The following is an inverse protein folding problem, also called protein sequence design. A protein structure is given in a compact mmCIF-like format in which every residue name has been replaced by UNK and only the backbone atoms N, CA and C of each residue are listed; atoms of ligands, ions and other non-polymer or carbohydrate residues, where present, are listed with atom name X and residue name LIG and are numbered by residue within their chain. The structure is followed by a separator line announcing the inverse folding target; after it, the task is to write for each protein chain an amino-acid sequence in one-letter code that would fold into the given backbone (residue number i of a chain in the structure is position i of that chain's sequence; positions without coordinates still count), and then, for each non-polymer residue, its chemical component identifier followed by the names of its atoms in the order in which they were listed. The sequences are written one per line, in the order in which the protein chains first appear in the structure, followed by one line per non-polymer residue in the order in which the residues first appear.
data_IF_363526912321
#
_entry.id   IF_363526912321
#
_cell.length_a   1.000
_cell.length_b   1.000
_cell.length_c   1.000
_cell.angle_alpha   90.00
_cell.angle_beta   90.00
_cell.angle_gamma   90.00
#
_symmetry.space_group_name_H-M   'P 1'
#
loop_
_entity.id
_entity.type
_entity.pdbx_description
1 polymer ?
#
# COMPACT_ATOMS: atom_id res chain seq x y z
N UNK A 1 -0.91 8.45 18.10
CA UNK A 1 -1.02 7.02 19.19
C UNK A 1 0.13 7.19 19.67
N UNK A 2 0.55 7.78 20.94
CA UNK A 2 2.13 7.53 21.76
C UNK A 2 2.05 6.31 22.51
N UNK A 3 2.67 5.61 22.17
CA UNK A 3 2.71 4.09 23.18
C UNK A 3 4.03 4.10 23.59
N UNK A 4 4.58 4.36 25.19
CA UNK A 4 5.71 4.02 25.85
C UNK A 4 6.30 2.81 26.29
N UNK A 5 6.84 2.31 25.96
CA UNK A 5 7.67 0.91 26.75
C UNK A 5 6.78 -0.43 26.40
N UNK A 6 6.09 -0.52 25.02
CA UNK A 6 5.30 -1.78 25.00
C UNK A 6 6.03 -3.16 23.94
N UNK A 7 5.89 -3.84 24.07
CA UNK A 7 6.20 -4.85 23.39
C UNK A 7 5.11 -5.16 21.74
N UNK A 8 5.87 -4.89 20.67
CA UNK A 8 5.18 -4.52 19.54
C UNK A 8 6.01 -5.70 18.10
N UNK A 9 5.67 -5.58 17.23
CA UNK A 9 5.93 -6.16 16.05
C UNK A 9 7.00 -5.43 15.65
N UNK A 10 8.40 -5.77 15.38
CA UNK A 10 9.39 -5.05 15.13
C UNK A 10 10.79 -5.75 14.38
N UNK A 11 11.27 -5.15 13.04
CA UNK A 11 12.15 -5.46 12.44
C UNK A 11 12.98 -4.18 11.74
N UNK A 12 14.05 -4.67 11.69
CA UNK A 12 14.64 -3.59 10.82
C UNK A 12 15.87 -4.12 10.02
N UNK A 13 16.35 -3.29 8.87
CA UNK A 13 17.53 -3.91 8.14
C UNK A 13 18.41 -2.45 7.71
N UNK A 14 19.42 -2.23 7.07
CA UNK A 14 20.34 -0.99 7.09
C UNK A 14 19.24 -0.20 6.48
N UNK A 15 18.05 0.13 5.55
CA UNK A 15 17.65 0.95 4.64
C UNK A 15 16.54 1.47 5.76
N UNK A 16 15.74 0.59 6.89
CA UNK A 16 14.94 1.19 7.01
C UNK A 16 14.28 0.31 8.41
N UNK A 17 13.12 0.22 8.82
CA UNK A 17 12.49 0.02 10.07
C UNK A 17 10.89 -0.35 9.66
N UNK A 18 10.50 -1.12 10.03
CA UNK A 18 8.86 -1.70 10.08
C UNK A 18 8.70 -1.68 11.52
N UNK A 19 7.34 -1.57 11.64
CA UNK A 19 6.56 -1.67 12.50
C UNK A 19 5.30 -2.76 12.09
N UNK A 20 4.98 -3.78 12.61
CA UNK A 20 3.82 -4.22 12.49
C UNK A 20 2.54 -4.39 13.96
N UNK A 21 1.32 -3.81 13.33
CA UNK A 21 0.28 -3.78 14.19
C UNK A 21 -0.79 -4.39 14.15
N UNK A 22 -1.24 -5.48 14.75
CA UNK A 22 -2.30 -6.13 14.51
C UNK A 22 -3.80 -5.56 14.71
N UNK A 23 -4.73 -5.62 13.62
CA UNK A 23 -6.57 -5.19 13.82
C UNK A 23 -6.92 -6.33 15.77
N UNK A 24 -8.22 -5.99 15.60
CA UNK A 24 -8.99 -6.97 16.68
C UNK A 24 -9.10 -8.19 15.85
N UNK A 25 -9.10 -8.06 14.50
CA UNK A 25 -9.11 -9.16 14.14
C UNK A 25 -7.43 -9.40 13.77
N UNK A 26 -6.91 -10.46 14.06
CA UNK A 26 -5.16 -10.79 13.79
C UNK A 26 -5.25 -11.17 12.10
N UNK A 27 -6.11 -11.52 11.69
CA UNK A 27 -5.82 -12.07 10.03
C UNK A 27 -5.63 -10.48 9.33
N UNK A 28 -6.02 -8.85 10.01
CA UNK A 28 -5.31 -7.87 9.35
C UNK A 28 -4.30 -7.39 10.17
N UNK A 29 -3.06 -6.38 9.72
CA UNK A 29 -2.26 -5.27 10.04
C UNK A 29 -2.08 -5.02 9.69
N UNK A 30 -1.89 -3.35 10.24
CA UNK A 30 -1.11 -2.15 10.01
C UNK A 30 0.45 -2.49 9.84
N UNK A 31 0.92 -2.35 8.57
CA UNK A 31 2.30 -2.40 8.63
C UNK A 31 2.95 -1.14 8.57
N UNK A 32 3.85 -0.13 9.49
CA UNK A 32 4.24 1.37 9.01
C UNK A 32 5.81 0.66 8.45
N UNK A 33 6.59 1.37 7.66
CA UNK A 33 7.64 0.94 6.82
C UNK A 33 7.99 2.16 7.12
N UNK A 34 9.29 2.58 7.70
CA UNK A 34 9.63 4.15 7.90
C UNK A 34 11.51 3.50 7.78
N UNK A 35 11.60 4.62 6.47
CA UNK A 35 13.27 4.93 6.37
C UNK A 35 13.75 5.40 7.44
N UNK A 36 15.02 4.79 7.32
CA UNK A 36 16.17 5.51 8.28
C UNK A 36 16.72 6.87 7.76
N UNK A 37 16.95 7.25 6.29
CA UNK A 37 17.34 8.36 5.88
C UNK A 37 15.82 9.10 5.79
N UNK A 38 16.58 10.14 6.36
CA UNK A 38 15.48 11.52 5.81
C UNK A 38 15.36 11.55 3.98
N UNK A 39 14.24 11.44 3.54
CA UNK A 39 13.85 11.50 2.41
C UNK A 39 14.28 10.69 1.53
N UNK A 40 14.66 9.51 2.08
CA UNK A 40 14.94 7.98 1.57
C UNK A 40 13.40 7.13 0.95
N UNK A 41 12.33 7.62 1.17
CA UNK A 41 11.25 6.63 0.67
C UNK A 41 11.20 6.90 -0.70
N UNK A 42 11.71 7.36 -1.35
CA UNK A 42 12.05 7.38 -3.36
C UNK A 42 12.76 6.16 -3.53
N UNK A 43 14.28 6.35 -2.77
CA UNK A 43 15.00 5.43 -3.05
C UNK A 43 14.53 3.66 -2.65
N UNK A 44 13.88 4.00 -1.43
CA UNK A 44 13.35 2.28 -1.15
C UNK A 44 12.09 2.35 -2.32
N UNK A 45 11.39 2.89 -2.40
CA UNK A 45 9.85 2.51 -3.42
C UNK A 45 10.89 2.25 -4.61
N UNK A 46 11.88 2.00 -5.23
CA UNK A 46 12.25 1.59 -6.26
C UNK A 46 12.97 0.17 -6.60
N UNK A 47 13.46 0.18 -4.97
CA UNK A 47 14.01 -1.05 -4.53
C UNK A 47 13.28 -2.03 -3.74
N UNK A 48 11.95 -1.94 -3.79
CA UNK A 48 11.21 -1.91 -3.04
C UNK A 48 10.25 -3.24 -4.00
N UNK A 49 10.13 -4.81 -2.91
CA UNK A 49 9.38 -5.70 -4.28
C UNK A 49 8.95 -6.30 -3.47
N UNK A 50 8.01 -7.47 -4.10
CA UNK A 50 7.28 -8.30 -3.09
C UNK A 50 7.97 -9.47 -2.77
N UNK A 51 9.03 -9.58 -3.08
CA UNK A 51 10.17 -10.41 -2.19
C UNK A 51 11.04 -9.91 -1.17
N UNK A 52 10.94 -8.89 -1.60
CA UNK A 52 11.99 -7.84 -0.65
C UNK A 52 10.78 -7.43 1.07
N UNK A 53 9.43 -7.22 0.24
CA UNK A 53 8.53 -6.95 1.23
C UNK A 53 8.28 -8.42 2.21
N UNK A 54 8.04 -9.45 2.05
CA UNK A 54 8.00 -10.52 2.33
C UNK A 54 9.00 -10.89 2.88
N UNK A 55 10.26 -10.51 2.87
CA UNK A 55 11.25 -11.25 3.70
C UNK A 55 11.73 -10.07 4.79
N UNK A 56 11.07 -8.68 5.28
CA UNK A 56 11.11 -8.07 6.12
C UNK A 56 9.81 -8.49 6.94
N UNK A 57 8.75 -8.55 6.80
CA UNK A 57 7.38 -8.92 7.08
C UNK A 57 7.88 -10.29 7.66
N UNK A 58 8.90 -11.54 7.11
CA UNK A 58 9.04 -12.47 7.87
C UNK A 58 10.11 -12.57 9.54
N UNK A 59 10.98 -11.14 9.09
CA UNK A 59 11.61 -10.87 10.29
C UNK A 59 11.33 -10.45 11.33
N UNK A 60 9.85 -9.69 11.40
CA UNK A 60 9.08 -9.32 12.60
C UNK A 60 8.92 -10.12 13.85
N UNK A 61 9.86 -9.42 15.12
CA UNK A 61 9.73 -10.33 16.50
C UNK A 61 9.15 -9.39 17.32
N UNK A 62 8.66 -9.71 18.14
CA UNK A 62 8.23 -8.72 19.78
C UNK A 62 9.83 -8.33 20.37
N UNK A 63 9.43 -6.81 20.07
CA UNK A 63 10.75 -5.94 20.73
C UNK A 63 10.06 -4.80 21.49
N UNK A 64 10.64 -4.49 22.34
CA UNK A 64 10.02 -3.69 23.33
C UNK A 64 9.98 -2.25 22.74
N UNK A 65 9.54 -1.31 22.39
CA UNK A 65 9.86 0.28 21.67
C UNK A 65 8.59 1.18 22.20
N UNK A 66 9.03 2.58 22.02
CA UNK A 66 8.46 3.55 22.31
C UNK A 66 8.21 3.85 20.92
N UNK A 67 6.73 4.21 20.31
CA UNK A 67 6.45 4.26 19.31
C UNK A 67 5.72 5.53 19.26
N UNK A 68 5.65 6.89 18.58
CA UNK A 68 4.70 7.47 18.18
C UNK A 68 4.40 7.67 16.68
N UNK A 69 2.77 7.67 16.47
CA UNK A 69 2.39 7.57 15.05
C UNK A 69 1.25 9.08 15.52
N UNK A 70 1.72 10.02 14.06
CA UNK A 70 0.62 10.92 13.97
C UNK A 70 -0.53 10.63 13.76
N UNK A 71 -1.55 11.31 14.04
CA UNK A 71 -2.90 11.20 13.38
C UNK A 71 -2.58 12.01 12.24
N UNK A 72 -3.56 11.01 11.11
CA UNK A 72 -3.39 11.32 9.93
C UNK A 72 -4.81 10.85 9.35
N UNK A 73 -5.02 11.81 7.78
CA UNK A 73 -6.61 11.41 7.22
C UNK A 73 -5.89 11.59 5.95
N UNK A 74 -5.71 10.32 4.92
CA UNK A 74 -5.47 9.82 3.73
C UNK A 74 -6.32 9.53 2.87
N UNK A 75 -6.82 10.96 1.87
CA UNK A 75 -7.97 10.69 0.95
C UNK A 75 -7.06 10.47 -0.58
N UNK A 76 -7.34 9.59 -1.03
CA UNK A 76 -6.94 10.05 -2.85
C UNK A 76 -7.68 9.34 -3.70
N UNK A 77 -7.97 9.91 -4.60
CA UNK A 77 -8.79 9.87 -5.61
C UNK A 77 -7.26 9.31 -7.21
N UNK A 78 -7.06 8.09 -7.20
CA UNK A 78 -6.60 8.01 -8.26
C UNK A 78 -6.89 7.41 -9.79
N UNK A 79 -6.50 7.94 -10.21
CA UNK A 79 -6.44 7.93 -11.78
C UNK A 79 -5.77 6.26 -12.68
N UNK A 80 -6.61 5.45 -12.03
CA UNK A 80 -6.82 4.05 -12.46
C UNK A 80 -6.47 3.76 -13.95
N UNK A 81 -6.97 4.53 -14.78
CA UNK A 81 -7.04 3.87 -16.50
C UNK A 81 -5.60 4.17 -16.93
N UNK A 82 -5.34 5.80 -16.63
CA UNK A 82 -3.69 5.72 -16.91
C UNK A 82 -2.53 4.84 -16.23
N UNK A 83 -2.95 4.41 -15.01
CA UNK A 83 -1.89 3.50 -14.21
C UNK A 83 -2.62 1.75 -15.32
N UNK A 84 -3.23 1.72 -15.36
CA UNK A 84 -3.52 0.33 -16.49
C UNK A 84 -3.26 0.56 -17.76
N UNK A 85 -3.16 1.56 -18.12
CA UNK A 85 -2.77 1.72 -19.53
C UNK A 85 -0.82 1.94 -19.43
N UNK A 86 -0.45 2.33 -18.30
CA UNK A 86 0.73 1.91 -18.37
C UNK A 86 1.81 0.62 -17.95
N UNK A 87 0.66 -0.39 -17.44
CA UNK A 87 0.98 -1.41 -17.06
C UNK A 87 0.65 -2.25 -18.18
N UNK A 88 0.57 -1.86 -19.20
CA UNK A 88 -0.22 -2.35 -20.95
C UNK A 88 -1.39 -2.94 -21.13
N UNK A 89 -2.55 -2.40 -19.99
CA UNK A 89 -3.83 -2.94 -20.09
C UNK A 89 -4.33 -2.00 -21.25
N UNK A 90 -4.26 -1.69 -22.08
CA UNK A 90 -4.63 -0.32 -23.42
C UNK A 90 -5.61 -0.95 -24.33
N UNK A 91 -5.39 -2.25 -24.44
CA UNK A 91 -6.79 -2.05 -25.69
C UNK A 91 -8.09 -1.81 -25.24
N UNK A 92 -8.52 -2.47 -24.10
CA UNK A 92 -9.78 -2.27 -23.21
C UNK A 92 -10.43 -0.30 -23.29
N UNK A 93 -9.64 0.53 -23.47
CA UNK A 93 -9.77 1.99 -23.43
C UNK A 93 -9.98 2.83 -24.61
N UNK A 94 -9.63 1.76 -25.76
CA UNK A 94 -9.59 1.96 -27.26
C UNK A 94 -11.08 1.49 -27.90
N UNK A 95 -10.94 2.10 -29.23
CA UNK A 95 -12.42 1.49 -30.05
C UNK A 95 -11.91 0.11 -30.43
N UNK A 96 -10.65 -0.26 -30.14
CA UNK A 96 -10.44 -1.65 -30.49
C UNK A 96 -10.72 -2.62 -29.36
N UNK A 97 -11.99 -2.36 -28.06
CA UNK A 97 -11.69 -3.27 -27.23
C UNK A 97 -12.74 -4.07 -27.61
N UNK A 98 -12.42 -5.59 -27.30
CA UNK A 98 -13.18 -6.77 -27.71
C UNK A 98 -14.03 -7.23 -26.19
N UNK A 99 -15.20 -6.11 -25.97
CA UNK A 99 -16.09 -6.63 -24.95
C UNK A 99 -17.39 -7.41 -25.30
N UNK A 100 -17.06 -8.37 -26.11
CA UNK A 100 -18.41 -8.97 -27.06
C UNK A 100 -19.31 -10.27 -26.06
N UNK A 101 -18.01 -10.57 -24.91
CA UNK A 101 -18.60 -11.47 -23.52
C UNK A 101 -19.70 -10.96 -22.71
N UNK A 102 -19.48 -9.25 -22.97
CA UNK A 102 -20.94 -8.47 -22.04
C UNK A 102 -22.13 -8.54 -23.32
N UNK A 103 -21.66 -7.60 -24.35
CA UNK A 103 -22.66 -7.40 -25.52
C UNK A 103 -22.14 -7.43 -26.95
N UNK A 104 -22.54 -8.11 -27.21
CA UNK A 104 -22.67 -7.84 -28.86
C UNK A 104 -22.11 -7.03 -29.81
N UNK A 105 -23.82 -5.98 -29.54
CA UNK A 105 -23.67 -4.53 -30.36
C UNK A 105 -24.33 -3.96 -29.38
N UNK A 106 -24.16 -2.38 -28.89
CA UNK A 106 -22.96 -1.66 -29.89
C UNK A 106 -21.64 -2.22 -29.50
N UNK A 107 -20.68 -1.97 -30.02
CA UNK A 107 -19.11 -2.35 -29.24
C UNK A 107 -18.97 -1.12 -27.99
N UNK A 108 -18.31 -2.07 -27.34
CA UNK A 108 -18.35 -1.28 -25.91
C UNK A 108 -16.58 -1.06 -25.22
N UNK A 109 -16.45 -0.10 -25.00
CA UNK A 109 -15.36 0.11 -24.33
C UNK A 109 -15.07 0.88 -23.21
N UNK A 110 -13.99 0.77 -22.13
CA UNK A 110 -13.70 1.27 -20.73
C UNK A 110 -13.93 2.71 -21.08
N UNK A 111 -14.62 3.83 -20.69
CA UNK A 111 -14.34 5.07 -20.79
C UNK A 111 -13.22 5.78 -19.64
N UNK A 112 -13.69 5.53 -18.42
CA UNK A 112 -12.73 5.80 -16.80
C UNK A 112 -12.95 4.47 -16.16
N UNK A 113 -11.41 4.29 -15.43
CA UNK A 113 -11.45 3.76 -14.05
C UNK A 113 -11.29 4.59 -12.96
N UNK A 114 -11.94 4.45 -11.85
CA UNK A 114 -12.32 5.41 -10.99
C UNK A 114 -11.22 4.35 -9.60
N UNK A 115 -10.67 4.92 -8.83
CA UNK A 115 -10.43 4.38 -7.62
C UNK A 115 -10.05 5.26 -6.32
N UNK A 116 -11.26 5.30 -5.45
CA UNK A 116 -10.80 6.47 -4.18
C UNK A 116 -10.72 5.53 -3.13
N UNK A 117 -9.66 5.85 -2.34
CA UNK A 117 -9.31 4.96 -0.88
C UNK A 117 -9.34 6.41 -0.33
N UNK A 118 -10.07 5.79 1.14
CA UNK A 118 -9.58 6.93 2.76
C UNK A 118 -8.93 5.58 3.12
N UNK A 119 -8.14 6.28 4.05
CA UNK A 119 -7.22 6.20 5.54
C UNK A 119 -6.95 6.96 6.43
N UNK A 120 -7.91 6.39 7.28
CA UNK A 120 -7.36 7.15 8.64
C UNK A 120 -7.02 6.72 10.19
N UNK A 121 -6.04 6.96 10.56
CA UNK A 121 -5.65 6.65 11.37
C UNK A 121 -5.81 7.69 12.59
N UNK A 122 -6.87 7.53 13.67
CA UNK A 122 -7.03 7.92 15.00
C UNK A 122 -6.62 7.50 15.82
N UNK A 123 -6.21 8.28 16.96
CA UNK A 123 -5.67 7.96 18.21
C UNK A 123 -7.34 7.29 19.07
N UNK A 124 -6.99 6.07 19.40
CA UNK A 124 -7.79 5.26 20.62
C UNK A 124 -7.56 5.78 21.63
#
# INVERSE_FOLDING_TARGET
MNEYGKNRLYAENEDMQILTLPYKDSTYAFNILLPKKRFGLADIRKKLNGAALQKLLSQVKMEYTTISIPKMKIETDFALKEALIAMGVTEMFTDAANLTGITMEPPLKVSKAAHRALIEVCCC
#
